data_IF_771965593016
#
_entry.id   IF_771965593016
#
_cell.length_a   1.000
_cell.length_b   1.000
_cell.length_c   1.000
_cell.angle_alpha   90.00
_cell.angle_beta   90.00
_cell.angle_gamma   90.00
#
_symmetry.space_group_name_H-M   'P 1'
#
loop_
_entity.id
_entity.type
_entity.pdbx_description
1 polymer ?
#
# COMPACT_ATOMS: atom_id res chain seq x y z
N UNK A 1 -34.21 14.54 6.57
CA UNK A 1 -33.73 13.77 5.27
C UNK A 1 -32.88 13.25 5.35
N UNK A 2 -32.72 11.98 6.77
CA UNK A 2 -31.00 11.39 6.20
C UNK A 2 -30.72 11.03 5.13
N UNK A 3 -29.46 11.36 4.32
CA UNK A 3 -29.56 10.47 3.15
C UNK A 3 -29.12 8.96 3.63
N UNK A 4 -29.60 7.98 3.22
CA UNK A 4 -29.05 6.39 3.51
C UNK A 4 -27.50 6.62 2.42
N UNK A 5 -26.91 6.66 3.12
CA UNK A 5 -25.53 6.55 2.15
C UNK A 5 -25.17 4.80 1.54
N UNK A 6 -25.18 4.48 0.77
CA UNK A 6 -25.11 3.61 -0.87
C UNK A 6 -23.60 3.15 -0.42
N UNK A 7 -23.48 1.42 -0.28
CA UNK A 7 -22.29 1.01 0.27
C UNK A 7 -20.93 1.44 -0.81
N UNK A 8 -21.75 2.05 -2.07
CA UNK A 8 -20.92 2.73 -2.92
C UNK A 8 -19.71 4.02 -2.29
N UNK A 9 -20.10 4.93 -1.26
CA UNK A 9 -20.29 6.00 -0.94
C UNK A 9 -18.84 6.02 0.24
N UNK A 10 -18.73 4.50 0.73
CA UNK A 10 -17.46 4.13 1.40
C UNK A 10 -16.05 3.92 0.94
N UNK A 11 -16.35 3.47 -0.42
CA UNK A 11 -14.97 3.00 -1.03
C UNK A 11 -14.17 3.98 -1.54
N UNK A 12 -13.22 4.07 -1.70
CA UNK A 12 -12.05 5.12 -1.86
C UNK A 12 -11.06 4.56 -3.70
N UNK A 13 -11.15 5.23 -4.27
CA UNK A 13 -10.50 4.44 -5.63
C UNK A 13 -9.01 4.14 -5.03
N UNK A 14 -8.13 3.01 -5.62
CA UNK A 14 -6.70 2.84 -5.22
C UNK A 14 -5.58 4.46 -5.92
N UNK A 15 -4.86 4.55 -4.94
CA UNK A 15 -3.91 5.36 -5.07
C UNK A 15 -4.96 6.89 -5.50
N UNK A 16 -6.15 7.10 -5.35
CA UNK A 16 -6.21 8.53 -5.11
C UNK A 16 -6.06 9.48 -4.72
N UNK A 17 -5.81 10.74 -4.26
CA UNK A 17 -5.38 11.62 -3.05
C UNK A 17 -6.41 11.13 -1.58
N UNK A 18 -7.46 10.88 -2.23
CA UNK A 18 -8.20 10.70 -0.89
C UNK A 18 -7.84 8.97 -0.21
N UNK A 19 -7.11 8.61 -1.12
CA UNK A 19 -6.31 7.23 -0.69
C UNK A 19 -5.95 7.43 0.42
N UNK A 20 -4.99 8.45 -0.17
CA UNK A 20 -3.51 8.50 0.46
C UNK A 20 -3.93 9.48 1.76
N UNK A 21 -4.48 9.92 1.72
CA UNK A 21 -5.09 10.86 2.97
C UNK A 21 -5.17 9.92 4.23
N UNK A 22 -6.25 8.70 3.71
CA UNK A 22 -7.06 7.71 4.81
C UNK A 22 -5.70 7.16 4.75
N UNK A 23 -4.93 6.38 3.78
CA UNK A 23 -3.64 5.50 4.10
C UNK A 23 -2.62 6.70 5.18
N UNK A 24 -2.47 7.50 4.74
CA UNK A 24 -1.11 8.33 6.12
C UNK A 24 -1.87 8.21 7.12
N UNK A 25 -3.57 8.81 7.64
CA UNK A 25 -4.20 8.76 8.97
C UNK A 25 -4.11 7.19 9.77
N UNK A 26 -4.57 6.07 8.84
CA UNK A 26 -4.20 4.68 9.00
C UNK A 26 -2.88 3.80 9.76
N UNK A 27 -1.83 4.63 8.80
CA UNK A 27 -0.65 4.19 9.29
C UNK A 27 -0.14 5.08 10.37
N UNK A 28 -0.20 6.48 10.95
CA UNK A 28 0.16 7.12 11.72
C UNK A 28 -0.47 6.71 12.77
N UNK A 29 -1.76 6.20 13.09
CA UNK A 29 -2.40 5.38 14.06
C UNK A 29 -1.84 4.25 14.35
N UNK A 30 -1.75 3.44 13.74
CA UNK A 30 -0.82 1.92 13.64
C UNK A 30 0.38 2.17 14.13
N UNK A 31 1.18 3.07 13.76
CA UNK A 31 2.16 3.36 14.15
C UNK A 31 2.41 3.85 15.84
N UNK A 32 1.92 4.77 15.99
CA UNK A 32 1.33 4.97 17.48
C UNK A 32 0.42 4.04 18.62
N UNK A 33 0.19 3.34 18.25
CA UNK A 33 -0.14 2.26 18.86
C UNK A 33 1.23 0.79 18.91
N UNK A 34 1.79 0.96 18.04
CA UNK A 34 2.99 0.20 17.59
C UNK A 34 2.57 -1.81 17.32
N UNK A 35 1.49 -0.94 16.27
CA UNK A 35 1.02 -1.88 15.75
C UNK A 35 1.44 -2.79 14.10
N UNK A 36 2.82 -1.52 13.64
CA UNK A 36 3.63 -1.89 12.60
C UNK A 36 5.03 -2.01 12.93
N UNK A 37 5.68 -2.70 12.19
CA UNK A 37 7.10 -2.45 12.29
C UNK A 37 7.69 -1.25 11.74
N UNK A 38 9.32 -0.78 11.79
CA UNK A 38 9.93 0.11 11.72
C UNK A 38 10.75 -0.28 10.67
N UNK A 39 10.67 0.87 9.41
CA UNK A 39 11.41 0.46 8.55
C UNK A 39 10.74 1.77 7.59
N UNK A 40 11.27 1.59 6.33
CA UNK A 40 10.88 2.27 4.82
C UNK A 40 10.33 1.34 3.94
N UNK A 41 9.12 1.79 3.78
CA UNK A 41 8.75 0.89 2.65
C UNK A 41 8.03 1.59 1.13
N UNK A 42 8.44 1.52 0.10
CA UNK A 42 8.87 2.06 -0.83
C UNK A 42 7.56 1.20 -2.06
N UNK A 43 7.08 1.90 -2.87
CA UNK A 43 5.94 1.19 -3.49
C UNK A 43 5.74 2.59 -4.88
N UNK A 44 6.64 1.84 -6.12
CA UNK A 44 6.42 2.60 -7.31
C UNK A 44 5.49 1.60 -8.29
N UNK A 45 4.36 2.46 -8.89
CA UNK A 45 3.46 2.15 -9.63
C UNK A 45 3.37 2.84 -11.20
N UNK A 46 3.83 1.96 -12.37
CA UNK A 46 3.18 2.57 -13.59
C UNK A 46 2.52 1.73 -14.40
N UNK A 47 1.95 2.15 -15.27
CA UNK A 47 0.56 2.62 -16.09
C UNK A 47 -1.05 2.98 -15.39
N UNK A 48 -0.05 4.17 -14.72
CA UNK A 48 -1.74 4.78 -13.38
C UNK A 48 -2.26 5.20 -14.41
N UNK A 49 -3.33 5.36 -14.04
CA UNK A 49 -4.66 5.86 -14.95
C UNK A 49 -4.13 7.37 -14.99
N UNK A 50 -4.24 8.05 -15.99
CA UNK A 50 -4.27 9.45 -16.31
C UNK A 50 -4.96 10.48 -15.30
N UNK A 51 -5.91 10.17 -14.81
CA UNK A 51 -6.51 11.09 -13.73
C UNK A 51 -5.68 10.85 -12.60
N UNK A 52 -5.08 9.93 -11.94
CA UNK A 52 -4.48 9.94 -10.82
C UNK A 52 -3.11 10.64 -11.10
N UNK A 53 -1.95 10.00 -12.28
CA UNK A 53 -0.72 10.83 -12.74
C UNK A 53 -0.74 11.08 -13.64
N UNK A 54 -0.84 11.78 -14.47
CA UNK A 54 -0.74 12.64 -15.82
C UNK A 54 0.41 11.72 -16.80
N UNK A 55 1.89 11.81 -16.08
CA UNK A 55 2.96 10.95 -16.69
C UNK A 55 2.79 9.36 -16.33
N UNK A 56 1.62 8.73 -15.81
CA UNK A 56 2.02 7.28 -15.92
C UNK A 56 2.21 6.93 -15.12
N UNK A 57 3.31 7.50 -14.13
CA UNK A 57 3.61 7.25 -12.38
C UNK A 57 3.36 7.37 -11.83
N UNK A 58 3.13 6.68 -10.56
CA UNK A 58 3.06 7.14 -9.37
C UNK A 58 3.90 6.52 -8.14
N UNK A 59 4.81 7.23 -7.18
CA UNK A 59 5.09 6.58 -6.14
C UNK A 59 4.98 7.26 -4.91
N UNK A 60 4.98 6.27 -3.68
CA UNK A 60 4.87 6.76 -2.36
C UNK A 60 6.22 5.65 -1.71
N UNK A 61 6.19 6.78 -0.24
CA UNK A 61 7.71 6.14 0.44
C UNK A 61 6.94 6.49 1.70
N UNK A 62 6.67 5.39 2.68
CA UNK A 62 5.92 5.22 3.80
C UNK A 62 7.46 5.21 5.00
N UNK A 63 7.71 5.82 6.09
CA UNK A 63 8.49 5.69 6.94
C UNK A 63 8.16 5.72 8.44
N UNK A 64 8.26 4.70 9.09
CA UNK A 64 7.71 4.39 10.10
C UNK A 64 9.33 4.14 11.62
N UNK A 65 9.60 5.21 12.36
CA UNK A 65 10.21 5.24 13.26
C UNK A 65 9.97 5.15 14.54
N UNK A 66 9.99 4.60 15.61
CA UNK A 66 9.43 4.10 16.89
C UNK A 66 7.96 4.62 16.68
N UNK A 67 7.62 5.96 17.55
CA UNK A 67 5.88 5.69 17.59
C UNK A 67 5.53 6.90 15.87
N UNK A 68 6.46 7.07 15.19
CA UNK A 68 6.06 8.38 14.17
C UNK A 68 6.03 7.53 13.02
N UNK A 69 5.05 8.04 12.08
CA UNK A 69 4.83 7.56 10.95
C UNK A 69 5.13 9.29 9.85
N UNK A 70 5.79 8.96 8.57
CA UNK A 70 5.67 9.68 7.77
C UNK A 70 5.12 9.15 6.07
N UNK A 71 4.37 10.20 5.44
CA UNK A 71 4.04 9.37 3.67
C UNK A 71 4.86 10.66 3.10
N UNK A 72 5.54 10.09 2.32
CA UNK A 72 6.19 11.18 1.06
C UNK A 72 5.36 10.45 -0.20
N UNK A 73 4.81 11.28 -1.58
CA UNK A 73 4.20 10.94 -2.52
C UNK A 73 5.34 11.12 -3.49
N UNK A 74 6.78 10.27 -3.26
CA UNK A 74 8.06 10.27 -3.85
C UNK A 74 8.90 8.99 -3.54
N UNK A 75 9.50 8.65 -4.89
CA UNK A 75 10.04 7.19 -4.70
C UNK A 75 11.30 7.41 -3.75
N UNK A 76 11.74 6.61 -3.07
CA UNK A 76 12.81 6.70 -1.89
C UNK A 76 14.32 5.72 -3.24
N UNK A 77 15.74 6.25 -2.74
CA UNK A 77 16.56 5.71 -3.14
C UNK A 77 16.81 3.76 -2.57
N UNK A 78 16.88 2.76 -3.52
CA UNK A 78 17.05 1.20 -3.21
C UNK A 78 18.01 1.39 -1.87
N UNK A 79 18.59 2.22 -1.83
CA UNK A 79 19.43 1.22 -0.20
C UNK A 79 18.79 1.98 0.97
N UNK A 80 17.96 2.87 0.96
CA UNK A 80 17.49 3.84 1.76
C UNK A 80 15.79 2.64 1.80
N UNK A 81 15.06 1.91 1.16
CA UNK A 81 13.99 0.70 1.47
C UNK A 81 14.08 -0.49 2.34
N UNK A 82 13.82 -0.27 2.81
CA UNK A 82 13.13 -1.83 3.50
C UNK A 82 12.79 -2.80 2.43
N UNK A 83 11.88 -2.26 2.47
CA UNK A 83 10.74 -3.01 1.07
C UNK A 83 10.60 -2.09 -0.12
N UNK A 84 10.87 -2.38 -0.85
CA UNK A 84 10.68 -1.69 -2.81
C UNK A 84 9.77 -2.65 -3.51
N UNK A 85 8.95 -1.94 -3.79
CA UNK A 85 8.21 -2.92 -5.37
C UNK A 85 8.33 -1.75 -6.25
N UNK A 86 8.27 -2.20 -7.77
CA UNK A 86 7.41 -1.34 -8.80
C UNK A 86 6.50 -2.53 -9.39
N UNK A 87 5.53 -2.12 -9.96
CA UNK A 87 4.41 -2.93 -10.63
C UNK A 87 3.62 -2.41 -11.15
N UNK A 88 2.71 -2.68 -12.15
CA UNK A 88 1.36 -2.35 -12.96
C UNK A 88 0.47 -2.01 -11.77
N UNK A 89 -0.08 -0.56 -11.96
CA UNK A 89 -1.26 -0.57 -11.59
C UNK A 89 -2.59 -1.52 -11.52
N UNK A 90 -2.48 -2.01 -12.58
CA UNK A 90 -3.91 -3.26 -13.18
C UNK A 90 -3.41 -4.68 -12.22
N UNK A 91 -1.97 -4.67 -11.75
CA UNK A 91 -1.34 -5.81 -11.19
C UNK A 91 -1.18 -5.33 -9.44
N UNK A 92 -0.96 -4.35 -9.22
CA UNK A 92 -0.88 -3.90 -7.88
C UNK A 92 -2.51 -3.87 -6.68
N UNK A 93 -3.52 -3.49 -8.02
CA UNK A 93 -4.65 -3.33 -7.49
C UNK A 93 -5.61 -4.20 -7.15
N UNK A 94 -5.74 -5.66 -7.22
CA UNK A 94 -5.98 -6.77 -6.93
C UNK A 94 -5.35 -7.12 -5.49
N UNK A 95 -3.87 -6.91 -5.24
CA UNK A 95 -3.21 -6.97 -4.13
C UNK A 95 -3.34 -6.18 -2.95
N UNK A 96 -3.68 -4.49 -3.15
CA UNK A 96 -4.16 -3.22 -2.49
C UNK A 96 -5.81 -3.78 -2.31
N UNK A 97 -6.80 -4.55 -2.65
CA UNK A 97 -7.94 -4.51 -2.45
C UNK A 97 -8.19 -6.58 -1.65
N UNK A 98 -6.95 -7.02 -1.51
CA UNK A 98 -7.04 -8.15 -0.27
C UNK A 98 -6.83 -8.23 0.79
N UNK A 99 -8.03 -9.02 1.47
CA UNK A 99 -7.62 -9.20 2.74
C UNK A 99 -6.86 -10.27 3.40
N UNK A 100 -5.62 -9.72 4.27
CA UNK A 100 -4.60 -10.81 4.06
C UNK A 100 -5.55 -11.61 5.73
N UNK A 101 -5.54 -13.05 5.55
CA UNK A 101 -6.22 -13.82 6.69
C UNK A 101 -4.92 -14.02 7.52
N UNK A 102 -5.49 -15.08 8.58
CA UNK A 102 -4.35 -15.91 9.35
C UNK A 102 -3.16 -17.04 8.59
N UNK A 103 -3.78 -16.63 7.72
CA UNK A 103 -2.07 -17.41 6.67
C UNK A 103 -2.37 -16.58 5.52
N UNK A 104 -1.20 -16.00 4.80
CA UNK A 104 -0.79 -15.05 3.65
C UNK A 104 -0.96 -15.79 2.66
N UNK A 105 -0.95 -16.90 2.36
CA UNK A 105 -0.46 -17.68 1.53
C UNK A 105 -0.92 -17.56 -0.56
N UNK A 106 -2.28 -17.23 0.53
CA UNK A 106 -3.01 -16.71 -0.94
C UNK A 106 -2.83 -15.23 -1.31
N UNK A 107 -2.60 -14.30 -0.40
CA UNK A 107 -1.78 -13.36 -1.16
C UNK A 107 0.00 -13.42 -1.64
N UNK A 108 0.78 -14.28 -1.03
CA UNK A 108 1.82 -14.27 -1.50
C UNK A 108 1.69 -14.84 -2.97
N UNK A 109 0.74 -16.02 -3.04
CA UNK A 109 0.28 -16.62 -4.62
C UNK A 109 0.26 -15.69 -5.84
N UNK A 110 -1.04 -14.47 -5.40
CA UNK A 110 -1.26 -13.49 -6.33
C UNK A 110 -0.09 -12.67 -6.50
N UNK A 111 1.09 -12.09 -5.49
CA UNK A 111 1.73 -11.68 -5.57
C UNK A 111 3.30 -11.86 -6.33
N UNK A 112 3.23 -13.32 -6.06
CA UNK A 112 3.98 -14.30 -7.16
C UNK A 112 3.85 -14.21 -8.71
N UNK A 113 2.29 -14.53 -8.67
CA UNK A 113 2.19 -14.25 -10.18
C UNK A 113 1.99 -13.39 -10.49
N UNK A 114 2.12 -11.86 -10.08
CA UNK A 114 2.19 -10.69 -10.46
C UNK A 114 3.76 -11.03 -11.33
N UNK A 115 4.35 -11.51 -9.92
CA UNK A 115 6.28 -11.54 -10.30
C UNK A 115 6.47 -12.29 -11.70
N UNK A 116 5.97 -13.46 -11.96
CA UNK A 116 6.12 -14.38 -12.84
C UNK A 116 5.34 -13.67 -14.43
N UNK A 117 4.63 -12.59 -14.30
CA UNK A 117 4.26 -12.02 -15.13
C UNK A 117 5.03 -10.96 -15.90
N UNK A 118 6.14 -10.87 -14.79
CA UNK A 118 6.71 -9.21 -14.99
C UNK A 118 6.10 -8.28 -14.81
N UNK A 119 5.04 -8.34 -14.65
CA UNK A 119 4.22 -7.33 -13.90
C UNK A 119 4.38 -6.53 -12.27
N UNK A 120 4.87 -7.01 -11.17
CA UNK A 120 5.73 -6.77 -10.20
C UNK A 120 7.29 -7.11 -10.18
N UNK A 121 8.04 -5.68 -9.52
CA UNK A 121 9.39 -6.68 -9.43
C UNK A 121 9.35 -6.06 -7.87
N UNK A 122 10.01 -7.15 -7.09
CA UNK A 122 10.85 -7.21 -5.53
C UNK A 122 12.16 -6.57 -5.77
N UNK A 123 12.40 -4.95 -5.73
CA UNK A 123 13.57 -4.35 -5.80
C UNK A 123 14.61 -4.37 -4.62
N UNK A 124 13.78 -4.94 -3.47
CA UNK A 124 14.52 -5.07 -2.23
C UNK A 124 13.58 -5.39 -1.22
N UNK A 125 13.68 -6.43 -0.31
CA UNK A 125 13.27 -7.29 0.73
C UNK A 125 13.84 -7.91 1.88
N UNK A 126 13.70 -6.77 3.09
CA UNK A 126 14.60 -7.12 4.06
C UNK A 126 13.78 -7.17 5.38
N UNK A 127 13.89 -8.52 5.84
CA UNK A 127 13.05 -8.99 6.68
C UNK A 127 12.54 -8.11 8.20
N UNK A 128 11.58 -7.65 8.68
CA UNK A 128 11.51 -6.86 9.87
C UNK A 128 11.23 -8.03 10.86
N UNK A 129 12.02 -7.36 11.96
CA UNK A 129 11.41 -8.70 13.25
C UNK A 129 10.47 -8.09 14.25
N UNK A 130 9.83 -6.91 13.72
CA UNK A 130 8.61 -6.36 13.83
C UNK A 130 6.98 -6.73 13.71
N UNK A 131 6.22 -6.40 14.17
CA UNK A 131 4.88 -6.76 13.57
C UNK A 131 4.58 -6.91 11.92
N UNK A 132 3.84 -7.49 11.17
CA UNK A 132 3.21 -7.36 10.13
C UNK A 132 2.73 -5.68 9.89
N UNK A 133 2.76 -5.39 8.94
CA UNK A 133 2.04 -4.82 7.84
C UNK A 133 0.32 -5.00 7.60
N UNK A 134 -0.31 -6.20 8.16
CA UNK A 134 -1.35 -6.30 7.41
C UNK A 134 -2.71 -6.06 8.14
N UNK A 135 -2.53 -5.35 9.28
CA UNK A 135 -3.60 -4.55 9.59
C UNK A 135 -4.01 -3.46 9.11
N UNK A 136 -2.94 -2.18 8.58
CA UNK A 136 -3.06 -1.52 7.82
C UNK A 136 -3.10 -1.70 6.53
N UNK A 137 -2.55 -2.55 5.67
CA UNK A 137 -3.03 -3.24 4.10
C UNK A 137 -4.62 -3.30 4.86
N UNK A 138 -5.22 -4.47 5.67
CA UNK A 138 -6.63 -4.75 5.75
C UNK A 138 -7.52 -4.05 6.00
N UNK A 139 -7.23 -2.81 6.74
CA UNK A 139 -7.71 -1.65 6.90
C UNK A 139 -8.06 -1.15 5.49
N UNK A 140 -7.21 -0.85 4.52
CA UNK A 140 -7.18 0.10 3.14
C UNK A 140 -8.03 -0.60 2.60
N UNK A 141 -6.99 -2.12 2.16
CA UNK A 141 -8.02 -3.32 1.51
C UNK A 141 -9.74 -3.08 1.37
N UNK A 142 -10.42 -3.06 2.76
CA UNK A 142 -11.82 -2.92 2.76
C UNK A 142 -12.34 -1.87 2.68
N UNK A 143 -11.73 -0.44 1.93
CA UNK A 143 -12.03 0.17 1.22
C UNK A 143 -11.48 0.60 0.33
N UNK A 144 -10.79 0.39 -0.80
CA UNK A 144 -10.18 0.19 -1.62
C UNK A 144 -11.36 0.28 -2.72
N UNK A 145 -11.26 0.40 -3.66
CA UNK A 145 -12.50 -0.11 -4.95
C UNK A 145 -11.17 -0.22 -6.21
#
# INVERSE_FOLDING_TARGET
>A
MDTILSPADFFVEFASPEWFDIYQKVSIAACRLGMVAQGVTCEVCHDVPAHLASDGMLAWTRRVEGKSCSLDLVECPDDEAYTKIRADYAALLPLARFLIGTNDSAFQALAMEAVANGKLEIIRHMPSAGPSNHIVHNMMAALTR
#
